data_IF_196549980146
#
_entry.id   IF_196549980146
#
_cell.length_a   1.000
_cell.length_b   1.000
_cell.length_c   1.000
_cell.angle_alpha   90.00
_cell.angle_beta   90.00
_cell.angle_gamma   90.00
#
_symmetry.space_group_name_H-M   'P 1'
#
loop_
_entity.id
_entity.type
_entity.pdbx_description
1 polymer ?
#
# COMPACT_ATOMS: atom_id res chain seq x y z
N UNK A 1 -43.77 22.59 -23.46
CA UNK A 1 -44.16 21.62 -23.17
C UNK A 1 -42.79 20.57 -22.71
N UNK A 2 -42.13 20.74 -21.60
CA UNK A 2 -40.36 20.13 -21.52
C UNK A 2 -40.99 19.07 -20.95
N UNK A 3 -40.24 17.63 -21.24
CA UNK A 3 -40.75 16.88 -20.26
C UNK A 3 -39.86 16.81 -19.35
N UNK A 4 -40.15 16.51 -17.98
CA UNK A 4 -39.06 16.16 -16.99
C UNK A 4 -38.59 14.90 -16.82
N UNK A 5 -37.55 14.51 -16.28
CA UNK A 5 -37.25 12.82 -15.11
C UNK A 5 -37.09 11.77 -15.73
N UNK A 6 -35.93 11.62 -15.76
CA UNK A 6 -35.85 10.00 -14.73
C UNK A 6 -34.15 9.90 -14.76
N UNK A 7 -33.56 10.53 -13.26
CA UNK A 7 -32.14 9.90 -13.10
C UNK A 7 -32.62 8.27 -12.47
N UNK A 8 -32.00 7.73 -12.89
CA UNK A 8 -31.83 6.08 -11.79
C UNK A 8 -30.64 6.13 -11.62
N UNK A 9 -30.82 6.01 -9.97
CA UNK A 9 -30.12 5.61 -9.10
C UNK A 9 -29.15 4.58 -9.29
N UNK A 10 -27.44 5.09 -9.47
CA UNK A 10 -26.86 3.51 -9.69
C UNK A 10 -26.93 2.77 -8.15
N UNK A 11 -27.37 1.67 -8.58
CA UNK A 11 -27.11 0.82 -7.44
C UNK A 11 -26.05 0.15 -6.28
N UNK A 12 -25.74 0.78 -5.19
CA UNK A 12 -25.26 0.69 -4.23
C UNK A 12 -24.99 -0.67 -4.22
N UNK A 13 -24.00 -1.50 -4.56
CA UNK A 13 -23.62 -2.70 -4.27
C UNK A 13 -23.24 -2.92 -3.41
N UNK A 14 -24.05 -3.80 -2.27
CA UNK A 14 -24.02 -4.22 -1.16
C UNK A 14 -22.50 -4.97 -0.98
N UNK A 15 -21.48 -4.60 0.24
CA UNK A 15 -20.53 -5.11 0.33
C UNK A 15 -21.08 -5.88 0.72
N UNK A 16 -20.82 -7.48 0.09
CA UNK A 16 -20.66 -9.03 0.56
C UNK A 16 -19.97 -8.86 2.01
N UNK A 17 -20.61 -8.41 3.09
CA UNK A 17 -19.32 -9.12 4.43
C UNK A 17 -19.70 -10.84 4.57
N UNK A 18 -18.84 -11.05 3.93
CA UNK A 18 -18.54 -12.41 4.15
C UNK A 18 -17.82 -12.55 5.27
N UNK A 19 -18.65 -13.60 6.40
CA UNK A 19 -18.85 -13.71 7.77
C UNK A 19 -17.58 -15.22 7.85
N UNK A 20 -16.23 -15.45 8.46
CA UNK A 20 -16.13 -16.30 8.67
C UNK A 20 -16.02 -16.70 10.19
N UNK A 21 -16.00 -18.02 10.22
CA UNK A 21 -16.34 -18.66 11.54
C UNK A 21 -14.71 -19.74 11.49
N UNK A 22 -14.60 -20.07 12.88
CA UNK A 22 -13.64 -20.93 13.09
C UNK A 22 -13.29 -22.38 12.66
N UNK A 23 -14.36 -23.14 12.28
CA UNK A 23 -14.83 -24.05 11.73
C UNK A 23 -14.73 -23.96 10.04
N UNK A 24 -15.23 -23.29 9.61
CA UNK A 24 -14.74 -22.65 7.96
C UNK A 24 -13.70 -22.46 7.75
N UNK A 25 -12.70 -21.79 8.32
CA UNK A 25 -11.24 -21.29 8.38
C UNK A 25 -10.89 -23.07 8.55
N UNK A 26 -11.31 -23.62 9.41
CA UNK A 26 -10.06 -24.96 9.99
C UNK A 26 -10.34 -26.13 8.59
N UNK A 27 -11.88 -25.85 8.19
CA UNK A 27 -11.95 -26.67 6.67
C UNK A 27 -11.16 -26.52 5.80
N UNK A 28 -10.93 -25.10 5.40
CA UNK A 28 -9.96 -24.61 4.38
C UNK A 28 -8.86 -24.85 4.95
N UNK A 29 -8.06 -25.42 5.84
CA UNK A 29 -6.78 -25.60 6.15
C UNK A 29 -6.44 -27.31 5.89
N UNK A 30 -5.29 -27.69 4.90
CA UNK A 30 -4.52 -28.98 4.61
C UNK A 30 -4.52 -29.35 6.00
N UNK A 31 -4.29 -30.68 5.80
CA UNK A 31 -3.74 -31.47 7.03
C UNK A 31 -2.27 -31.34 7.79
N UNK A 32 -1.50 -30.92 6.99
CA UNK A 32 -0.25 -30.24 7.35
C UNK A 32 -0.21 -29.31 8.18
N UNK A 33 -1.39 -28.25 8.44
CA UNK A 33 -1.53 -27.16 9.31
C UNK A 33 -1.89 -28.06 10.53
N UNK A 34 -1.43 -27.01 11.39
CA UNK A 34 -1.83 -27.47 13.00
C UNK A 34 -3.63 -26.04 13.11
N UNK A 35 -4.14 -27.44 11.88
CA UNK A 35 -5.54 -26.88 12.05
C UNK A 35 -6.69 -25.97 12.94
N UNK A 36 -6.42 -26.43 14.21
CA UNK A 36 -7.20 -26.20 15.57
C UNK A 36 -6.53 -24.68 15.46
N UNK A 37 -5.00 -24.46 15.76
CA UNK A 37 -4.34 -23.78 16.33
C UNK A 37 -4.58 -22.74 15.16
N UNK A 38 -4.20 -22.61 13.82
CA UNK A 38 -3.82 -21.75 12.98
C UNK A 38 -5.50 -21.12 12.77
N UNK A 39 -6.50 -21.91 12.76
CA UNK A 39 -7.92 -21.39 12.25
C UNK A 39 -8.42 -20.77 13.41
N UNK A 40 -8.20 -20.95 14.64
CA UNK A 40 -8.10 -19.84 16.07
C UNK A 40 -7.43 -18.59 15.78
N UNK A 41 -6.15 -18.35 15.37
CA UNK A 41 -5.45 -17.64 15.31
C UNK A 41 -5.88 -16.35 14.51
N UNK A 42 -6.61 -17.24 13.23
CA UNK A 42 -7.07 -16.22 12.17
C UNK A 42 -8.12 -15.62 12.65
N UNK A 43 -9.14 -16.62 13.13
CA UNK A 43 -10.49 -15.78 13.45
C UNK A 43 -10.42 -14.61 14.10
N UNK A 44 -9.43 -14.74 15.66
CA UNK A 44 -9.27 -13.64 16.15
C UNK A 44 -8.62 -12.21 15.52
N UNK A 45 -7.57 -12.85 14.19
CA UNK A 45 -6.68 -11.53 13.88
C UNK A 45 -8.32 -11.13 13.17
N UNK A 46 -9.12 -11.86 12.39
CA UNK A 46 -10.14 -11.26 11.11
C UNK A 46 -11.31 -10.61 12.04
N UNK A 47 -11.57 -10.88 13.25
CA UNK A 47 -12.52 -10.34 14.46
C UNK A 47 -12.04 -8.55 14.71
N UNK A 48 -10.92 -8.33 14.87
CA UNK A 48 -10.12 -7.56 14.93
C UNK A 48 -10.13 -6.21 13.66
N UNK A 49 -9.31 -7.03 12.46
CA UNK A 49 -9.16 -6.61 11.24
C UNK A 49 -10.44 -7.20 9.97
N UNK A 50 -11.51 -6.32 10.23
CA UNK A 50 -12.61 -7.17 9.24
C UNK A 50 -12.62 -7.29 7.98
N UNK A 51 -11.83 -6.38 7.42
CA UNK A 51 -11.04 -6.35 5.74
C UNK A 51 -10.08 -7.12 5.68
N UNK A 52 -9.84 -7.92 6.54
CA UNK A 52 -8.33 -9.06 5.90
C UNK A 52 -9.39 -10.56 5.85
N UNK A 53 -9.30 -10.92 4.68
CA UNK A 53 -9.82 -12.21 4.03
C UNK A 53 -9.17 -13.55 4.17
N UNK A 54 -9.17 -14.64 4.84
CA UNK A 54 -8.87 -15.97 4.66
C UNK A 54 -8.78 -16.41 3.49
N UNK A 55 -8.06 -16.97 2.41
CA UNK A 55 -8.31 -17.78 1.20
C UNK A 55 -7.03 -18.40 1.16
N UNK A 56 -6.81 -19.55 0.60
CA UNK A 56 -6.02 -20.84 0.22
C UNK A 56 -5.73 -20.30 -1.21
N UNK A 57 -4.38 -19.62 -1.07
CA UNK A 57 -3.60 -19.09 -2.55
C UNK A 57 -2.46 -19.93 -3.16
N UNK A 58 -1.81 -20.07 -4.26
CA UNK A 58 -0.40 -20.21 -4.28
C UNK A 58 0.13 -18.99 -4.67
N UNK A 59 1.42 -19.57 -3.80
CA UNK A 59 2.63 -18.82 -3.10
C UNK A 59 3.55 -18.95 -4.18
N UNK A 60 4.52 -18.25 -4.82
CA UNK A 60 5.50 -18.77 -5.69
C UNK A 60 7.03 -17.79 -4.42
N UNK A 61 7.66 -19.03 -4.63
CA UNK A 61 8.88 -19.04 -3.38
C UNK A 61 9.88 -18.37 -4.22
N UNK A 62 10.74 -17.21 -3.77
CA UNK A 62 12.41 -16.46 -4.41
C UNK A 62 13.05 -17.53 -5.35
N UNK A 63 13.20 -19.01 -4.76
CA UNK A 63 13.80 -20.03 -5.85
C UNK A 63 12.84 -19.99 -7.43
N UNK A 64 11.53 -19.53 -7.26
CA UNK A 64 10.59 -20.18 -8.06
C UNK A 64 9.27 -21.15 -7.83
N UNK A 65 9.86 -22.18 -7.04
CA UNK A 65 9.06 -23.19 -6.41
C UNK A 65 7.47 -22.24 -5.98
N UNK A 66 6.27 -23.45 -6.43
CA UNK A 66 5.50 -22.49 -6.06
C UNK A 66 4.58 -23.75 -4.81
N UNK A 67 3.94 -22.77 -3.86
CA UNK A 67 2.87 -23.81 -2.55
C UNK A 67 1.66 -23.39 -2.66
N UNK A 68 0.58 -24.31 -2.64
CA UNK A 68 -1.06 -23.79 -1.55
C UNK A 68 -0.47 -23.45 -0.47
N UNK A 69 -0.80 -22.11 0.35
CA UNK A 69 -0.13 -21.68 1.49
C UNK A 69 -1.82 -21.09 1.62
N UNK A 70 -2.04 -20.79 3.17
CA UNK A 70 -3.02 -20.06 3.71
C UNK A 70 -2.71 -18.45 3.46
N UNK A 71 -3.70 -17.31 3.29
CA UNK A 71 -3.60 -16.40 3.10
C UNK A 71 -4.11 -15.34 3.63
N UNK A 72 -3.81 -14.29 4.17
CA UNK A 72 -4.93 -13.43 4.82
C UNK A 72 -4.71 -12.08 3.75
N UNK A 73 -5.40 -11.90 2.92
CA UNK A 73 -5.39 -10.53 2.20
C UNK A 73 -6.39 -8.94 2.51
N UNK A 74 -6.28 -8.15 2.41
CA UNK A 74 -7.34 -6.87 2.97
C UNK A 74 -6.34 -5.85 2.86
N UNK A 75 -7.04 -5.04 3.85
CA UNK A 75 -6.22 -3.49 4.81
C UNK A 75 -6.38 -3.64 6.36
N UNK A 76 -4.98 -3.14 6.84
CA UNK A 76 -5.08 -2.70 7.95
C UNK A 76 -5.27 -1.40 8.08
N UNK A 77 -6.37 -0.67 8.86
CA UNK A 77 -6.33 0.93 9.30
C UNK A 77 -4.93 1.33 9.93
N UNK A 78 -4.81 2.50 9.74
CA UNK A 78 -3.43 3.38 10.33
C UNK A 78 -3.65 4.36 10.26
N UNK A 79 -3.32 4.87 11.39
CA UNK A 79 -3.70 6.62 11.87
C UNK A 79 -2.41 7.50 11.55
N UNK A 80 -1.92 8.07 10.47
CA UNK A 80 -0.79 9.11 10.18
C UNK A 80 -1.55 10.70 10.24
N UNK A 81 -1.10 11.50 10.57
CA UNK A 81 -1.33 12.69 10.70
C UNK A 81 -3.06 12.85 10.74
N UNK A 82 -2.89 12.84 11.63
CA UNK A 82 -4.70 12.62 11.89
C UNK A 82 -5.36 12.19 11.33
N UNK A 83 -5.25 11.22 10.11
CA UNK A 83 -5.86 10.58 9.07
C UNK A 83 -5.74 8.85 9.04
N UNK A 84 -6.76 8.56 9.11
CA UNK A 84 -6.60 7.22 8.91
C UNK A 84 -6.65 6.46 7.42
N UNK A 85 -5.29 5.78 7.08
CA UNK A 85 -5.13 5.02 6.00
C UNK A 85 -5.64 3.41 6.06
N UNK A 86 -6.10 3.01 4.74
CA UNK A 86 -6.25 1.72 4.85
C UNK A 86 -4.82 1.14 4.14
N UNK A 87 -4.21 0.16 4.83
CA UNK A 87 -3.23 -0.08 4.20
C UNK A 87 -3.22 -1.48 3.49
N UNK A 88 -3.10 -1.62 2.37
CA UNK A 88 -3.08 -3.21 2.18
C UNK A 88 -1.78 -3.99 2.33
N UNK A 89 -2.35 -5.03 2.64
CA UNK A 89 -1.41 -6.03 3.04
C UNK A 89 -1.71 -7.25 2.78
N UNK A 90 -0.71 -8.21 2.62
CA UNK A 90 -1.11 -10.27 2.66
C UNK A 90 -0.03 -10.61 3.43
N UNK A 91 -0.98 -11.78 4.46
CA UNK A 91 -0.07 -12.17 5.09
C UNK A 91 0.11 -13.93 4.52
N UNK A 92 1.31 -14.29 5.02
CA UNK A 92 0.74 -16.02 4.25
C UNK A 92 1.60 -16.61 5.59
N UNK A 93 0.72 -17.54 5.86
CA UNK A 93 0.83 -18.47 6.80
C UNK A 93 1.51 -20.01 6.42
N UNK A 94 2.48 -20.06 6.61
CA UNK A 94 2.79 -21.75 6.34
C UNK A 94 2.56 -22.89 7.10
N UNK A 95 2.64 -24.06 6.73
CA UNK A 95 2.14 -25.33 7.33
C UNK A 95 2.65 -25.36 8.74
N UNK A 96 4.16 -24.91 9.15
CA UNK A 96 5.20 -25.06 10.28
C UNK A 96 4.65 -23.55 11.08
N UNK A 97 3.95 -23.21 10.89
CA UNK A 97 3.04 -22.31 12.08
C UNK A 97 2.64 -22.51 13.45
N UNK A 98 3.19 -22.45 14.21
CA UNK A 98 3.23 -21.28 14.95
C UNK A 98 5.05 -21.46 15.21
N UNK A 99 5.84 -22.38 14.70
CA UNK A 99 7.14 -22.36 15.19
C UNK A 99 7.82 -21.82 13.95
N UNK A 100 7.56 -21.04 13.17
CA UNK A 100 8.01 -20.15 12.03
C UNK A 100 7.14 -19.11 11.87
N UNK A 101 7.23 -17.76 11.86
CA UNK A 101 6.74 -16.58 11.12
C UNK A 101 6.12 -16.62 10.81
N UNK A 102 5.01 -16.11 10.45
CA UNK A 102 4.08 -15.68 9.15
C UNK A 102 5.65 -14.73 8.13
N UNK A 103 4.93 -15.00 6.70
CA UNK A 103 5.05 -14.08 5.78
C UNK A 103 4.52 -12.68 5.54
N UNK A 104 5.28 -11.53 5.85
CA UNK A 104 4.24 -10.49 5.68
C UNK A 104 4.87 -9.42 4.50
N UNK A 105 3.63 -8.83 3.49
CA UNK A 105 3.94 -7.95 2.55
C UNK A 105 2.88 -7.11 2.49
N UNK A 106 3.23 -5.48 1.98
CA UNK A 106 2.33 -4.69 1.56
C UNK A 106 1.84 -5.08 0.18
N UNK A 107 0.46 -4.81 -0.13
CA UNK A 107 0.15 -5.09 -1.52
C UNK A 107 -0.19 -3.68 -2.70
N UNK A 108 0.19 -2.85 -2.84
CA UNK A 108 0.35 -2.01 -3.72
C UNK A 108 -1.09 -2.19 -4.66
N UNK A 109 -1.75 -0.94 -4.72
CA UNK A 109 -2.59 -1.35 -5.86
C UNK A 109 -1.91 -0.40 -6.74
N UNK A 110 -2.47 -0.59 -8.26
CA UNK A 110 -2.27 -0.29 -9.40
C UNK A 110 -1.53 1.45 -9.53
N UNK A 111 -2.20 1.92 -8.56
CA UNK A 111 -1.64 3.43 -7.97
C UNK A 111 -0.98 3.58 -6.96
N UNK A 112 -0.79 2.81 -6.24
CA UNK A 112 0.46 2.64 -5.12
C UNK A 112 1.76 2.35 -5.81
N UNK A 113 3.28 2.55 -5.05
CA UNK A 113 3.74 2.57 -4.97
C UNK A 113 4.84 2.42 -3.85
N UNK A 114 5.16 1.07 -3.30
CA UNK A 114 6.16 1.04 -2.49
C UNK A 114 7.01 1.99 -1.89
N UNK A 115 7.20 2.71 -0.58
CA UNK A 115 8.31 3.54 -0.01
C UNK A 115 8.76 2.82 0.95
N UNK A 116 9.89 2.61 0.23
CA UNK A 116 11.38 1.55 1.36
C UNK A 116 11.46 2.31 2.72
N UNK A 117 12.12 1.37 3.63
CA UNK A 117 12.36 2.11 4.96
C UNK A 117 12.95 1.13 5.68
N UNK A 118 13.11 1.19 6.96
CA UNK A 118 13.98 0.38 7.69
C UNK A 118 13.30 -1.44 7.96
N UNK A 119 11.72 -1.32 7.78
CA UNK A 119 11.07 -2.38 7.71
C UNK A 119 10.11 -3.07 6.48
N UNK A 120 10.60 -2.39 5.56
CA UNK A 120 10.14 -2.41 4.07
C UNK A 120 11.06 -2.70 3.33
N UNK A 121 10.66 -4.27 2.53
CA UNK A 121 12.06 -4.30 1.62
C UNK A 121 11.44 -3.74 -0.02
N UNK A 122 12.36 -3.64 -0.95
CA UNK A 122 12.13 -3.51 -2.53
C UNK A 122 10.77 -4.18 -2.81
N UNK A 123 11.19 -5.35 -2.78
CA UNK A 123 9.95 -6.68 -3.11
C UNK A 123 7.94 -6.05 -2.20
N UNK A 124 8.17 -5.39 -1.35
CA UNK A 124 6.93 -4.73 -0.52
C UNK A 124 7.20 -6.08 0.82
N UNK A 125 8.31 -6.95 1.28
CA UNK A 125 8.29 -7.93 2.52
C UNK A 125 8.58 -6.88 3.40
N UNK A 126 7.55 -6.98 4.82
CA UNK A 126 7.51 -6.27 5.53
C UNK A 126 8.81 -7.63 6.41
N UNK A 127 9.69 -6.36 7.24
CA UNK A 127 10.97 -6.86 8.00
C UNK A 127 10.70 -5.98 9.33
N UNK A 128 10.38 -6.91 10.53
CA UNK A 128 10.46 -6.41 11.80
C UNK A 128 11.20 -6.98 12.87
N UNK A 129 11.74 -6.75 13.87
CA UNK A 129 11.89 -7.17 15.09
C UNK A 129 11.50 -8.73 15.52
N UNK A 130 10.02 -7.78 15.44
CA UNK A 130 8.69 -9.04 16.01
C UNK A 130 8.79 -10.42 15.04
N UNK A 131 9.13 -10.13 14.07
CA UNK A 131 9.06 -11.34 13.15
C UNK A 131 10.44 -12.04 13.22
N UNK A 132 11.73 -11.25 13.36
CA UNK A 132 12.72 -11.83 13.27
C UNK A 132 12.98 -12.55 15.03
N UNK A 133 12.64 -12.19 16.15
CA UNK A 133 12.41 -13.06 17.07
C UNK A 133 11.30 -13.53 17.47
N UNK A 134 10.34 -14.33 16.44
CA UNK A 134 9.33 -15.23 16.44
C UNK A 134 8.89 -16.28 16.77
N UNK A 135 8.79 -16.60 18.33
CA UNK A 135 8.84 -17.82 19.26
C UNK A 135 6.82 -17.81 19.53
N UNK A 136 6.78 -19.52 19.48
CA UNK A 136 5.77 -19.94 19.92
C UNK A 136 5.18 -19.95 20.96
N UNK A 137 3.97 -19.37 21.31
CA UNK A 137 3.49 -19.42 23.02
C UNK A 137 3.65 -17.74 23.28
N UNK A 138 4.66 -16.63 22.78
CA UNK A 138 4.85 -15.54 23.10
C UNK A 138 4.29 -14.49 21.49
N UNK A 139 4.35 -15.15 20.68
CA UNK A 139 3.90 -14.41 19.29
C UNK A 139 2.48 -15.11 18.95
N UNK A 140 1.58 -14.36 18.47
CA UNK A 140 0.62 -14.17 17.68
C UNK A 140 0.25 -13.66 16.42
N UNK A 141 -0.43 -13.98 16.00
CA UNK A 141 -0.75 -13.18 14.51
C UNK A 141 -1.88 -11.82 14.60
N UNK A 142 -2.93 -11.55 15.83
CA UNK A 142 -3.13 -10.64 16.03
C UNK A 142 -2.23 -9.45 16.61
N UNK A 143 -1.07 -9.79 17.29
CA UNK A 143 -0.30 -9.05 17.69
C UNK A 143 0.88 -8.56 17.22
N UNK A 144 0.99 -9.53 15.81
CA UNK A 144 1.65 -8.75 14.58
C UNK A 144 0.89 -7.59 13.85
N UNK A 145 -0.23 -8.25 13.71
CA UNK A 145 -1.12 -7.01 12.94
C UNK A 145 -0.79 -5.80 13.44
N UNK A 146 -0.92 -5.44 15.05
CA UNK A 146 -0.83 -4.54 15.90
C UNK A 146 0.72 -3.83 15.92
N UNK A 147 1.45 -4.73 16.09
CA UNK A 147 2.76 -4.36 15.93
C UNK A 147 2.62 -3.57 14.34
N UNK A 148 2.41 -3.82 13.15
CA UNK A 148 2.77 -3.20 11.89
C UNK A 148 1.99 -2.03 12.17
N UNK A 149 0.43 -1.82 12.68
CA UNK A 149 -0.05 -0.98 12.95
C UNK A 149 0.45 0.05 12.93
N UNK A 150 1.33 0.07 14.41
CA UNK A 150 2.24 0.52 15.54
C UNK A 150 3.34 1.13 14.48
N UNK A 151 3.92 0.34 13.40
CA UNK A 151 4.94 0.55 12.75
C UNK A 151 4.87 1.57 11.32
N UNK A 152 3.97 1.29 10.99
CA UNK A 152 2.72 2.13 10.05
C UNK A 152 2.67 3.28 9.99
N UNK A 153 2.01 3.49 11.57
CA UNK A 153 1.64 4.89 12.20
C UNK A 153 2.65 5.80 12.42
N UNK A 154 4.20 5.37 12.17
CA UNK A 154 5.46 6.29 12.25
C UNK A 154 5.75 6.38 10.72
N UNK A 155 5.48 5.37 9.81
CA UNK A 155 6.21 5.78 8.83
C UNK A 155 5.02 4.42 7.58
N UNK A 156 4.17 5.59 6.56
CA UNK A 156 3.34 4.75 5.96
C UNK A 156 3.93 4.37 4.63
N UNK A 157 4.23 2.81 4.51
CA UNK A 157 4.84 2.02 3.58
C UNK A 157 4.50 2.49 2.42
N UNK A 158 3.40 2.98 1.73
CA UNK A 158 2.71 3.12 0.24
C UNK A 158 2.59 4.59 0.24
N UNK A 159 2.93 5.13 -0.75
CA UNK A 159 2.77 5.78 -1.25
C UNK A 159 2.12 6.17 -3.04
N UNK A 160 0.89 7.65 -3.39
CA UNK A 160 0.38 6.78 -4.59
C UNK A 160 1.52 7.58 -5.79
N UNK A 161 0.81 7.06 -6.79
CA UNK A 161 2.22 7.25 -8.13
C UNK A 161 1.47 8.60 -8.24
N UNK A 162 2.64 9.39 -8.46
CA UNK A 162 1.95 10.61 -9.03
C UNK A 162 2.29 10.26 -10.75
N UNK A 163 0.84 10.52 -11.45
CA UNK A 163 1.13 10.79 -13.10
C UNK A 163 1.82 12.00 -12.85
N UNK A 164 2.20 12.09 -13.93
CA UNK A 164 2.53 13.11 -14.82
C UNK A 164 1.78 13.31 -15.52
N UNK A 165 0.97 14.59 -14.58
CA UNK A 165 0.41 15.56 -15.88
C UNK A 165 0.99 15.55 -16.79
N UNK A 166 0.51 15.57 -18.27
CA UNK A 166 1.06 15.83 -18.94
C UNK A 166 1.41 17.46 -19.43
N UNK A 167 1.66 18.17 -18.36
CA UNK A 167 0.84 19.56 -18.73
C UNK A 167 1.34 20.28 -17.76
N UNK A 168 2.53 20.12 -16.99
CA UNK A 168 3.03 21.29 -16.26
C UNK A 168 4.79 21.00 -16.04
N UNK A 169 5.65 20.73 -16.59
CA UNK A 169 6.64 20.23 -16.44
C UNK A 169 7.58 21.24 -17.83
N UNK A 170 7.05 22.27 -17.57
CA UNK A 170 7.92 23.85 -18.15
C UNK A 170 8.34 25.10 -17.36
N UNK A 171 7.71 25.05 -16.35
CA UNK A 171 7.51 26.13 -15.39
C UNK A 171 9.48 26.40 -14.85
N UNK A 172 9.68 25.75 -13.86
CA UNK A 172 10.82 25.70 -13.33
C UNK A 172 12.37 26.03 -13.98
N UNK A 173 12.35 25.72 -15.47
CA UNK A 173 13.57 25.69 -15.94
C UNK A 173 13.77 27.49 -16.63
N UNK A 174 13.12 28.31 -16.24
CA UNK A 174 13.07 29.64 -17.16
C UNK A 174 13.59 30.70 -16.14
N UNK A 175 14.25 30.34 -15.01
CA UNK A 175 15.03 31.54 -14.61
C UNK A 175 16.69 31.18 -14.44
N UNK A 176 17.24 31.58 -14.50
CA UNK A 176 18.64 32.29 -14.94
C UNK A 176 19.23 32.96 -14.01
N UNK A 177 20.19 32.63 -12.85
CA UNK A 177 20.84 33.87 -11.46
C UNK A 177 21.81 34.26 -12.72
N UNK A 178 22.15 35.74 -12.95
CA UNK A 178 23.34 36.12 -13.71
C UNK A 178 24.05 36.55 -11.94
N UNK A 179 25.24 37.18 -12.23
CA UNK A 179 25.93 36.69 -10.89
C UNK A 179 25.50 38.44 -10.33
N UNK A 180 25.18 39.98 -11.03
CA UNK A 180 24.65 40.92 -10.07
C UNK A 180 23.46 40.92 -9.75
N UNK A 181 22.53 40.00 -9.32
CA UNK A 181 21.68 39.12 -8.79
C UNK A 181 20.43 40.04 -9.21
N UNK A 182 20.21 40.52 -10.49
CA UNK A 182 18.90 40.30 -11.52
C UNK A 182 18.77 38.92 -12.01
N UNK A 183 17.37 38.88 -12.11
CA UNK A 183 16.18 38.08 -12.70
C UNK A 183 15.67 37.87 -13.79
N UNK A 184 15.69 37.06 -15.01
CA UNK A 184 15.23 37.21 -16.23
C UNK A 184 14.71 36.18 -16.94
N UNK A 185 13.44 36.11 -17.55
CA UNK A 185 12.93 35.29 -17.83
C UNK A 185 13.16 34.71 -19.49
N UNK A 186 13.43 33.85 -19.75
CA UNK A 186 13.72 33.94 -21.15
C UNK A 186 12.79 33.22 -22.30
N UNK A 187 11.89 34.46 -22.81
CA UNK A 187 10.62 33.61 -23.18
C UNK A 187 11.04 33.82 -24.72
N UNK A 188 10.70 32.33 -25.61
CA UNK A 188 11.33 32.06 -26.65
C UNK A 188 10.26 32.64 -27.36
N UNK A 189 10.63 33.25 -28.23
CA UNK A 189 10.05 33.82 -29.60
C UNK A 189 9.60 32.71 -30.69
N UNK A 190 8.64 32.38 -31.26
CA UNK A 190 8.46 31.51 -32.64
C UNK A 190 9.52 31.98 -33.40
N UNK A 191 9.96 32.80 -33.87
CA UNK A 191 11.21 33.12 -35.02
C UNK A 191 12.58 33.54 -34.35
N UNK A 192 13.00 32.46 -34.23
CA UNK A 192 14.80 32.43 -33.61
C UNK A 192 15.67 33.47 -33.54
N UNK A 193 15.25 34.82 -33.89
CA UNK A 193 16.09 35.98 -33.90
C UNK A 193 15.84 36.50 -32.13
N UNK A 194 17.27 36.91 -32.10
CA UNK A 194 18.15 37.41 -31.01
C UNK A 194 17.22 38.74 -30.92
N UNK A 195 16.97 39.89 -29.87
CA UNK A 195 16.30 40.74 -30.08
C UNK A 195 17.77 42.08 -29.91
N UNK A 196 18.17 43.20 -30.62
CA UNK A 196 18.89 43.89 -31.37
C UNK A 196 18.14 44.84 -30.02
N UNK A 197 19.26 44.67 -28.59
CA UNK A 197 18.75 46.60 -27.40
C UNK A 197 19.23 47.59 -28.35
N UNK A 198 18.11 48.31 -28.82
CA UNK A 198 18.26 49.83 -29.50
C UNK A 198 18.11 50.32 -27.74
N UNK A 199 19.55 51.20 -27.47
CA UNK A 199 19.52 52.29 -26.52
C UNK A 199 18.71 53.19 -26.67
N UNK A 200 17.62 53.55 -25.84
CA UNK A 200 17.38 54.70 -25.78
C UNK A 200 16.99 55.19 -24.62
N UNK A 201 18.04 55.77 -23.85
CA UNK A 201 18.04 57.24 -22.87
C UNK A 201 16.83 57.55 -21.97
N UNK A 202 17.66 57.69 -20.85
CA UNK A 202 17.45 58.59 -19.87
C UNK A 202 15.91 59.94 -19.65
N UNK A 203 15.41 59.76 -19.08
CA UNK A 203 15.10 60.63 -17.92
C UNK A 203 15.69 61.06 -16.66
#
# INVERSE_FOLDING_TARGET
MLKMGRSSSAGEKSKLIMSFNVDMIKKMLPRAYLRKYVAHHIYVAITYFKSLVPAMKEYVYKDGTTKNLMSLTGTIPVVFSDQTYNIPICVWIEPNYPNAAPMCYVSPTREMMIVRGKHISNDGEVKMPYLNDWKKGECDLFSLLQVMVAVFEEFIPLCMRSYPEPEQASCWLQFHREADGSYFVSLPRGDGQPFQHEDETSC
#
